data_IF_539823876728
#
_entry.id   IF_539823876728
#
_cell.length_a   1.000
_cell.length_b   1.000
_cell.length_c   1.000
_cell.angle_alpha   90.00
_cell.angle_beta   90.00
_cell.angle_gamma   90.00
#
_symmetry.space_group_name_H-M   'P 1'
#
loop_
_entity.id
_entity.type
_entity.pdbx_description
1 polymer ?
#
# COMPACT_ATOMS: atom_id res chain seq x y z
N UNK A 1 -19.27 18.63 -15.03
CA UNK A 1 -19.67 18.54 -16.24
C UNK A 1 -18.74 17.44 -17.10
N UNK A 2 -17.71 17.73 -16.41
CA UNK A 2 -16.37 16.60 -17.24
C UNK A 2 -16.70 15.05 -16.47
N UNK A 3 -17.34 14.55 -15.22
CA UNK A 3 -17.65 13.56 -14.51
C UNK A 3 -18.58 12.57 -15.12
N UNK A 4 -19.78 13.27 -15.89
CA UNK A 4 -20.41 13.19 -17.01
C UNK A 4 -19.88 12.11 -18.12
N UNK A 5 -18.73 12.06 -18.83
CA UNK A 5 -18.06 11.80 -20.02
C UNK A 5 -17.21 10.26 -19.85
N UNK A 6 -16.98 10.11 -18.31
CA UNK A 6 -16.47 9.04 -18.22
C UNK A 6 -16.88 7.79 -17.22
N UNK A 7 -18.38 8.29 -17.34
CA UNK A 7 -19.57 7.63 -17.35
C UNK A 7 -19.94 6.65 -18.57
N UNK A 8 -19.87 7.67 -19.55
CA UNK A 8 -20.27 6.70 -20.74
C UNK A 8 -19.29 6.38 -21.69
N UNK A 9 -18.00 6.31 -21.49
CA UNK A 9 -16.76 4.94 -21.87
C UNK A 9 -16.88 3.95 -21.16
N UNK A 10 -17.36 3.99 -19.46
CA UNK A 10 -18.06 2.48 -19.43
C UNK A 10 -19.18 2.21 -19.79
N UNK A 11 -20.33 2.88 -20.12
CA UNK A 11 -21.11 2.72 -20.54
C UNK A 11 -21.36 1.72 -22.16
N UNK A 12 -20.39 2.45 -22.84
CA UNK A 12 -20.22 1.68 -24.12
C UNK A 12 -19.89 0.09 -24.49
N UNK A 13 -19.06 -0.07 -23.19
CA UNK A 13 -18.44 -1.51 -23.71
C UNK A 13 -20.00 -2.74 -22.59
N UNK A 14 -20.71 -3.21 -24.37
CA UNK A 14 -21.74 -3.67 -23.88
C UNK A 14 -21.34 -5.44 -23.36
N UNK A 15 -21.46 -5.31 -21.98
CA UNK A 15 -21.67 -6.87 -21.31
C UNK A 15 -22.68 -7.28 -21.62
N UNK A 16 -23.09 -8.19 -22.74
CA UNK A 16 -24.80 -8.74 -22.34
C UNK A 16 -24.76 -9.81 -21.14
N UNK A 17 -25.86 -9.03 -20.55
CA UNK A 17 -26.10 -9.35 -18.73
C UNK A 17 -26.62 -10.95 -19.26
N UNK A 18 -26.04 -11.78 -18.94
CA UNK A 18 -26.65 -13.15 -18.41
C UNK A 18 -27.48 -13.52 -17.65
N UNK A 19 -28.44 -13.72 -17.74
CA UNK A 19 -29.20 -13.66 -16.51
C UNK A 19 -28.97 -15.25 -15.89
N UNK A 20 -28.43 -14.76 -14.35
CA UNK A 20 -28.25 -14.99 -13.15
C UNK A 20 -29.41 -16.04 -12.93
N UNK A 21 -29.71 -17.66 -13.78
CA UNK A 21 -30.36 -18.61 -12.13
C UNK A 21 -29.59 -19.60 -13.29
N UNK A 22 -28.93 -20.15 -11.33
CA UNK A 22 -28.51 -21.47 -11.15
C UNK A 22 -27.33 -22.10 -11.17
N UNK A 23 -27.27 -22.61 -10.07
CA UNK A 23 -25.92 -23.00 -9.22
C UNK A 23 -24.52 -22.99 -9.02
N UNK A 24 -24.28 -22.66 -8.04
CA UNK A 24 -22.59 -23.05 -7.85
C UNK A 24 -21.91 -23.67 -7.94
N UNK A 25 -20.86 -23.82 -9.58
CA UNK A 25 -20.63 -25.09 -9.65
C UNK A 25 -19.56 -24.70 -11.12
N UNK A 26 -19.81 -23.49 -11.63
CA UNK A 26 -19.09 -23.42 -12.61
C UNK A 26 -18.11 -21.72 -12.82
N UNK A 27 -17.98 -21.23 -12.47
CA UNK A 27 -16.97 -19.98 -12.05
C UNK A 27 -15.38 -20.16 -11.99
N UNK A 28 -14.96 -21.15 -13.13
CA UNK A 28 -13.52 -20.42 -13.43
C UNK A 28 -12.95 -20.09 -14.90
N UNK A 29 -13.78 -18.91 -15.24
CA UNK A 29 -13.47 -18.45 -16.38
C UNK A 29 -13.09 -16.74 -15.97
N UNK A 30 -12.22 -16.26 -15.81
CA UNK A 30 -11.53 -15.17 -15.15
C UNK A 30 -11.52 -14.49 -17.50
N UNK A 31 -12.48 -13.59 -17.30
CA UNK A 31 -12.74 -12.31 -18.37
C UNK A 31 -11.56 -12.27 -18.85
N UNK A 32 -11.31 -13.19 -20.30
CA UNK A 32 -9.95 -12.64 -21.21
C UNK A 32 -10.66 -11.38 -22.35
N UNK A 33 -10.16 -10.30 -21.79
CA UNK A 33 -10.33 -8.84 -22.69
C UNK A 33 -9.36 -9.51 -23.99
N UNK A 34 -9.74 -10.51 -25.15
CA UNK A 34 -8.84 -9.94 -26.11
C UNK A 34 -9.93 -8.94 -27.14
N UNK A 35 -8.17 -7.94 -27.07
CA UNK A 35 -9.29 -7.06 -28.57
C UNK A 35 -8.19 -7.35 -29.71
N UNK A 36 -8.52 -7.97 -30.63
CA UNK A 36 -8.14 -7.95 -32.63
C UNK A 36 -8.14 -6.64 -32.69
N UNK A 37 -7.26 -5.48 -32.72
CA UNK A 37 -7.15 -4.34 -33.82
C UNK A 37 -7.23 -4.78 -34.99
N UNK A 38 -8.08 -4.28 -35.77
CA UNK A 38 -7.64 -4.27 -37.42
C UNK A 38 -6.48 -3.36 -37.24
N UNK A 39 -4.88 -3.75 -37.98
CA UNK A 39 -4.10 -2.89 -37.99
C UNK A 39 -3.21 -3.43 -36.75
N UNK A 40 -2.41 -4.41 -37.04
CA UNK A 40 -0.73 -4.72 -36.21
C UNK A 40 -0.88 -4.80 -34.86
N UNK A 41 -1.58 -3.79 -34.08
CA UNK A 41 -1.28 -3.22 -32.15
C UNK A 41 -1.65 -4.71 -32.05
N UNK A 42 -0.95 -5.84 -31.03
CA UNK A 42 -1.34 -6.35 -29.93
C UNK A 42 -1.11 -5.91 -28.68
N UNK A 43 -2.32 -6.24 -27.77
CA UNK A 43 -2.04 -5.90 -26.32
C UNK A 43 -2.81 -7.18 -25.41
N UNK A 44 -2.70 -7.75 -24.54
CA UNK A 44 -3.57 -8.47 -23.64
C UNK A 44 -3.03 -7.82 -22.49
N UNK A 45 -3.95 -7.41 -21.60
CA UNK A 45 -4.02 -7.53 -19.98
C UNK A 45 -4.64 -8.95 -19.83
N UNK A 46 -4.30 -9.65 -18.48
CA UNK A 46 -5.25 -10.34 -17.99
C UNK A 46 -4.79 -10.03 -16.27
N UNK A 47 -5.99 -10.25 -15.81
CA UNK A 47 -6.43 -9.52 -14.02
C UNK A 47 -5.82 -10.79 -13.31
N UNK A 48 -5.05 -10.95 -13.00
CA UNK A 48 -4.57 -11.88 -11.63
C UNK A 48 -5.52 -11.90 -10.43
N UNK A 49 -5.56 -10.73 -9.95
CA UNK A 49 -6.11 -10.38 -9.06
C UNK A 49 -6.84 -8.69 -8.50
N UNK A 50 -7.41 -9.19 -7.18
CA UNK A 50 -8.39 -7.72 -6.75
C UNK A 50 -9.14 -7.73 -8.20
N UNK A 51 -9.86 -8.57 -8.36
CA UNK A 51 -11.24 -9.08 -9.29
C UNK A 51 -12.33 -9.18 -8.24
N UNK A 52 -13.10 -8.19 -7.79
CA UNK A 52 -14.12 -8.41 -6.82
C UNK A 52 -13.93 -8.55 -6.01
N UNK A 53 -12.18 -8.60 -5.46
CA UNK A 53 -11.71 -7.86 -4.37
C UNK A 53 -11.02 -6.68 -4.32
N UNK A 54 -10.60 -6.09 -2.65
CA UNK A 54 -9.58 -5.41 -2.44
C UNK A 54 -8.13 -5.59 -2.48
N UNK A 55 -7.98 -7.06 -1.88
CA UNK A 55 -6.41 -7.13 -1.97
C UNK A 55 -6.01 -8.11 -3.36
N UNK A 56 -4.50 -8.05 -3.21
CA UNK A 56 -4.03 -9.20 -4.27
C UNK A 56 -3.98 -8.22 -5.54
N UNK A 57 -3.84 -7.01 -5.77
CA UNK A 57 -3.47 -6.53 -7.08
C UNK A 57 -2.48 -7.23 -7.90
N UNK A 58 -2.68 -7.40 -8.93
CA UNK A 58 -1.58 -7.95 -10.12
C UNK A 58 -2.41 -8.17 -11.49
N UNK A 59 -1.69 -7.30 -12.34
CA UNK A 59 -2.17 -7.54 -13.30
C UNK A 59 -0.87 -8.15 -14.63
N UNK A 60 -1.35 -9.14 -15.57
CA UNK A 60 -0.25 -9.57 -16.20
C UNK A 60 -0.15 -9.16 -17.93
N UNK A 61 0.62 -8.42 -18.44
CA UNK A 61 0.56 -7.51 -19.93
C UNK A 61 1.35 -8.42 -20.36
N UNK A 62 1.12 -8.70 -21.84
CA UNK A 62 1.38 -9.30 -22.99
C UNK A 62 1.80 -7.50 -24.08
N UNK A 63 2.55 -7.41 -24.43
CA UNK A 63 2.46 -6.10 -25.38
C UNK A 63 4.25 -5.60 -25.84
N UNK A 64 3.84 -4.81 -27.06
CA UNK A 64 5.68 -4.73 -28.23
C UNK A 64 6.07 -6.36 -27.83
N UNK A 65 5.72 -7.70 -27.57
CA UNK A 65 6.17 -8.61 -27.57
C UNK A 65 6.90 -9.12 -26.37
N UNK A 66 6.95 -7.95 -25.53
CA UNK A 66 7.23 -8.34 -23.80
C UNK A 66 6.05 -8.63 -22.86
N UNK A 67 6.93 -9.39 -21.95
CA UNK A 67 5.83 -10.00 -20.60
C UNK A 67 6.26 -9.59 -19.48
N UNK A 68 5.01 -8.29 -18.72
CA UNK A 68 5.24 -7.91 -17.81
C UNK A 68 4.12 -7.73 -17.03
N UNK A 69 4.68 -7.31 -15.69
CA UNK A 69 3.83 -7.15 -14.51
C UNK A 69 3.02 -5.69 -14.26
N UNK A 70 1.95 -4.87 -13.95
CA UNK A 70 1.76 -3.99 -12.79
C UNK A 70 1.47 -4.56 -11.55
N UNK A 71 1.80 -4.15 -10.73
CA UNK A 71 1.83 -4.59 -9.19
C UNK A 71 2.01 -6.13 -9.06
N UNK A 72 2.42 -6.68 -8.01
CA UNK A 72 2.15 -8.01 -7.28
C UNK A 72 2.08 -8.37 -6.60
N UNK A 73 0.90 -8.31 -5.80
CA UNK A 73 0.29 -7.88 -4.29
C UNK A 73 -0.17 -9.12 -3.76
N UNK A 74 -0.28 -9.44 -2.38
CA UNK A 74 -0.72 -10.65 -1.74
C UNK A 74 -2.01 -10.43 -1.25
N UNK A 75 -2.59 -11.76 -1.49
CA UNK A 75 -4.40 -11.41 -0.50
C UNK A 75 -3.98 -11.52 1.16
N UNK A 76 -4.75 -10.96 1.28
CA UNK A 76 -5.38 -10.15 2.87
C UNK A 76 -6.40 -10.63 3.35
N UNK A 77 -6.63 -11.58 4.38
CA UNK A 77 -7.94 -11.34 5.14
C UNK A 77 -8.83 -12.86 4.69
N UNK A 78 -10.36 -13.01 4.61
CA UNK A 78 -10.68 -14.28 4.70
C UNK A 78 -10.92 -13.96 2.88
N UNK A 79 -10.05 -14.28 2.10
CA UNK A 79 -10.69 -14.00 0.34
C UNK A 79 -11.37 -15.61 0.27
N UNK A 80 -12.41 -14.92 -0.58
CA UNK A 80 -13.64 -15.41 -1.24
C UNK A 80 -12.90 -15.64 -2.33
N UNK A 81 -12.09 -14.88 -2.99
CA UNK A 81 -11.87 -15.28 -4.99
C UNK A 81 -10.16 -15.58 -4.79
N UNK A 82 -9.77 -16.64 -4.80
CA UNK A 82 -7.89 -16.72 -5.40
C UNK A 82 -7.09 -15.84 -6.72
N UNK A 83 -6.42 -15.44 -6.20
CA UNK A 83 -5.70 -15.05 -7.20
C UNK A 83 -5.35 -16.15 -8.15
N UNK A 84 -5.30 -15.20 -9.51
CA UNK A 84 -5.26 -16.75 -10.70
C UNK A 84 -3.63 -16.79 -10.81
N UNK A 85 -3.24 -18.16 -11.66
CA UNK A 85 -1.71 -18.45 -11.65
C UNK A 85 -1.06 -16.98 -13.00
N UNK A 86 0.03 -16.64 -12.49
CA UNK A 86 0.31 -15.89 -13.88
C UNK A 86 0.53 -16.79 -14.80
N UNK A 87 0.05 -16.64 -15.89
CA UNK A 87 0.16 -17.75 -17.41
C UNK A 87 1.30 -18.13 -17.91
N UNK A 88 2.13 -17.95 -17.29
CA UNK A 88 3.50 -17.97 -18.31
C UNK A 88 4.60 -18.35 -17.15
N UNK A 89 6.05 -19.00 -17.30
CA UNK A 89 6.30 -18.91 -16.28
C UNK A 89 7.43 -18.01 -15.95
N UNK A 90 7.59 -17.53 -14.38
CA UNK A 90 8.34 -16.38 -14.01
C UNK A 90 9.45 -16.21 -14.24
N UNK A 91 10.12 -16.74 -14.88
CA UNK A 91 11.38 -16.15 -15.13
C UNK A 91 11.50 -15.70 -17.00
N UNK A 92 10.17 -15.58 -17.68
CA UNK A 92 9.26 -15.05 -18.34
C UNK A 92 9.07 -13.39 -18.31
N UNK A 93 8.76 -13.30 -17.11
CA UNK A 93 8.70 -11.83 -16.70
C UNK A 93 9.81 -11.02 -16.89
N UNK A 94 9.80 -9.97 -17.56
CA UNK A 94 11.11 -9.24 -18.25
C UNK A 94 11.20 -8.12 -17.17
N UNK A 95 9.73 -7.68 -16.39
CA UNK A 95 9.93 -5.99 -15.40
C UNK A 95 8.74 -6.53 -14.81
N UNK A 96 8.54 -5.73 -13.66
CA UNK A 96 7.26 -5.20 -12.86
C UNK A 96 7.42 -3.63 -12.97
N UNK A 97 5.80 -2.94 -12.99
CA UNK A 97 6.11 -1.28 -12.93
C UNK A 97 5.10 -1.70 -11.16
N UNK A 98 5.46 -0.93 -10.02
CA UNK A 98 5.10 -1.09 -8.97
C UNK A 98 4.51 0.56 -8.93
N UNK A 99 2.97 0.31 -8.31
CA UNK A 99 2.61 1.56 -8.26
C UNK A 99 2.73 1.89 -6.83
N UNK A 100 2.70 1.29 -5.42
CA UNK A 100 2.79 1.32 -4.28
C UNK A 100 3.45 0.28 -3.48
N UNK A 101 3.78 0.71 -2.08
CA UNK A 101 4.30 -0.29 -1.44
C UNK A 101 3.42 -1.30 -0.71
N UNK A 102 2.23 -0.69 -0.54
CA UNK A 102 0.99 -1.60 0.32
C UNK A 102 1.45 -3.16 -0.03
N UNK A 103 1.36 -3.62 1.24
CA UNK A 103 1.68 -5.54 0.82
C UNK A 103 0.53 -5.75 -0.65
N UNK A 104 -0.84 -5.59 -0.52
CA UNK A 104 -1.87 -5.72 -1.31
C UNK A 104 -1.42 -5.53 -2.92
N UNK A 105 0.07 -5.26 -2.68
CA UNK A 105 0.42 -4.46 -4.29
C UNK A 105 1.58 -4.89 -4.30
N UNK A 106 2.80 -5.56 -3.37
CA UNK A 106 3.68 -5.96 -3.84
C UNK A 106 4.03 -7.11 -3.11
N UNK A 107 3.42 -7.94 -2.10
CA UNK A 107 3.73 -9.08 -1.53
C UNK A 107 4.32 -9.73 -1.74
N UNK A 108 3.71 -10.13 -3.56
CA UNK A 108 4.22 -11.68 -3.52
C UNK A 108 5.51 -11.25 -4.68
N UNK A 109 6.00 -10.22 -4.74
CA UNK A 109 7.53 -10.00 -5.61
C UNK A 109 8.20 -10.59 -4.75
N UNK A 110 8.87 -11.51 -3.20
CA UNK A 110 9.32 -12.28 -3.54
C UNK A 110 8.83 -13.54 -3.59
N UNK A 111 7.86 -14.01 -4.03
CA UNK A 111 7.14 -15.11 -3.97
C UNK A 111 7.50 -15.54 -5.50
N UNK A 112 7.55 -14.58 -6.28
CA UNK A 112 7.31 -13.88 -7.42
C UNK A 112 9.10 -14.86 -8.10
N UNK A 113 9.89 -14.20 -6.99
CA UNK A 113 11.66 -14.45 -7.17
C UNK A 113 12.06 -15.54 -7.15
N UNK A 114 11.53 -16.32 -5.90
CA UNK A 114 11.83 -17.55 -5.25
C UNK A 114 11.36 -18.84 -6.56
N UNK A 115 10.53 -18.58 -7.25
CA UNK A 115 10.24 -18.90 -8.38
C UNK A 115 10.87 -18.90 -9.91
N UNK A 116 11.91 -17.73 -9.82
CA UNK A 116 12.38 -17.34 -11.16
C UNK A 116 12.64 -16.03 -11.89
N UNK A 117 11.72 -15.32 -11.28
CA UNK A 117 12.07 -14.01 -11.99
C UNK A 117 12.92 -12.67 -11.49
N UNK A 118 13.79 -12.61 -12.42
CA UNK A 118 15.08 -11.77 -11.82
C UNK A 118 14.68 -10.44 -12.91
N UNK A 119 14.17 -9.57 -13.19
CA UNK A 119 13.75 -8.48 -13.82
C UNK A 119 13.62 -7.34 -12.90
N UNK A 120 14.13 -6.56 -13.35
CA UNK A 120 14.37 -5.54 -12.53
C UNK A 120 12.65 -4.72 -12.10
N UNK A 121 12.33 -4.01 -10.94
CA UNK A 121 11.20 -3.67 -10.12
C UNK A 121 10.92 -2.11 -10.55
N UNK A 122 10.76 -1.68 -11.44
CA UNK A 122 10.17 0.04 -11.04
C UNK A 122 9.24 0.32 -10.66
N UNK A 123 9.64 1.14 -9.40
CA UNK A 123 9.20 2.13 -8.60
C UNK A 123 9.62 3.23 -8.38
N UNK A 124 8.78 4.34 -7.32
CA UNK A 124 9.26 5.36 -6.99
C UNK A 124 10.43 5.48 -6.00
N UNK A 125 11.64 5.96 -6.16
CA UNK A 125 12.14 6.34 -4.60
C UNK A 125 11.53 6.00 -3.81
N UNK A 126 11.01 6.38 -2.94
CA UNK A 126 10.05 6.78 -1.57
C UNK A 126 9.23 4.64 -1.80
N UNK A 127 8.73 4.60 -2.46
CA UNK A 127 8.16 2.91 -2.37
C UNK A 127 9.32 2.26 -2.62
N UNK A 128 10.21 2.28 -3.06
CA UNK A 128 11.70 1.25 -3.23
C UNK A 128 11.95 0.91 -1.94
N UNK A 129 12.03 2.37 -1.12
CA UNK A 129 12.81 2.85 0.15
C UNK A 129 11.61 1.71 1.18
N UNK A 130 10.23 2.39 0.85
CA UNK A 130 8.92 1.47 1.88
C UNK A 130 9.11 0.10 1.68
N UNK A 131 9.53 -0.43 0.33
CA UNK A 131 9.34 -1.78 0.13
C UNK A 131 10.18 -2.94 0.74
N UNK A 132 11.40 -2.35 0.88
CA UNK A 132 12.62 -2.83 1.47
C UNK A 132 12.04 -3.39 3.18
N UNK A 133 11.36 -2.52 3.25
CA UNK A 133 10.98 -2.35 5.35
C UNK A 133 10.25 -3.48 5.39
N UNK A 134 8.97 -3.30 4.47
CA UNK A 134 7.87 -4.08 4.23
C UNK A 134 8.27 -5.49 3.91
N UNK A 135 8.87 -5.56 3.02
CA UNK A 135 8.95 -6.85 2.64
C UNK A 135 9.67 -7.88 3.26
N UNK A 136 10.49 -7.37 4.07
CA UNK A 136 11.09 -7.49 5.15
C UNK A 136 10.90 -8.13 6.35
N UNK A 137 9.82 -7.06 6.87
CA UNK A 137 9.18 -7.23 7.46
C UNK A 137 7.65 -8.69 7.51
N UNK A 138 7.26 -8.55 6.41
CA UNK A 138 6.59 -9.79 5.53
C UNK A 138 7.20 -11.20 5.80
N UNK A 139 8.36 -11.38 5.34
CA UNK A 139 8.96 -12.21 5.29
C UNK A 139 9.10 -12.73 6.40
N UNK A 140 9.76 -12.26 7.03
CA UNK A 140 9.74 -12.45 8.97
C UNK A 140 8.93 -13.08 9.44
N UNK A 141 7.31 -12.59 9.27
CA UNK A 141 5.80 -12.58 9.90
C UNK A 141 5.89 -13.74 9.48
N UNK A 142 5.96 -14.08 7.80
CA UNK A 142 5.40 -15.72 7.49
C UNK A 142 6.34 -16.77 7.54
N UNK A 143 7.93 -16.79 7.89
CA UNK A 143 8.75 -17.78 8.30
C UNK A 143 8.64 -17.58 10.26
N UNK A 144 8.08 -16.77 11.10
CA UNK A 144 7.81 -16.89 12.24
C UNK A 144 6.73 -17.56 12.54
N UNK A 145 5.46 -17.12 11.53
CA UNK A 145 3.98 -18.17 11.50
C UNK A 145 4.48 -19.58 11.49
N UNK A 146 5.31 -19.89 9.95
CA UNK A 146 5.61 -20.91 9.64
C UNK A 146 6.41 -21.78 10.49
N UNK A 147 7.45 -21.82 11.42
CA UNK A 147 7.82 -22.15 12.92
C UNK A 147 6.91 -22.52 13.79
N UNK A 148 5.96 -21.69 13.75
CA UNK A 148 4.87 -22.11 15.27
C UNK A 148 3.90 -22.90 14.76
N UNK A 149 3.55 -22.66 13.53
CA UNK A 149 2.54 -23.43 12.72
C UNK A 149 3.14 -25.51 12.88
N UNK A 150 4.29 -25.23 12.20
CA UNK A 150 5.47 -26.52 12.29
C UNK A 150 5.74 -26.64 14.03
N UNK A 151 5.76 -26.29 14.80
CA UNK A 151 6.41 -26.49 16.33
C UNK A 151 4.66 -27.24 16.72
N UNK A 152 3.60 -27.03 16.62
CA UNK A 152 2.31 -27.45 16.68
C UNK A 152 2.08 -28.57 15.77
N UNK A 153 2.38 -28.37 14.66
CA UNK A 153 1.78 -29.75 14.19
C UNK A 153 2.60 -31.03 13.80
N UNK A 154 4.49 -30.66 14.08
CA UNK A 154 4.85 -31.80 14.61
C UNK A 154 4.49 -32.80 15.59
N UNK A 155 3.66 -32.16 16.88
CA UNK A 155 3.11 -33.43 18.10
C UNK A 155 1.68 -33.55 17.24
N UNK A 156 1.18 -33.53 16.05
CA UNK A 156 0.09 -34.09 15.39
C UNK A 156 0.37 -35.02 14.34
N UNK A 157 1.40 -35.24 13.83
CA UNK A 157 2.26 -35.81 12.91
C UNK A 157 1.28 -35.17 11.35
N UNK A 158 1.47 -33.52 11.30
CA UNK A 158 1.17 -32.95 9.91
C UNK A 158 2.45 -32.76 9.32
N UNK A 159 2.55 -32.49 7.99
CA UNK A 159 2.77 -32.75 7.16
C UNK A 159 3.79 -31.32 7.52
N UNK A 160 4.87 -30.69 7.02
CA UNK A 160 5.59 -29.58 7.41
C UNK A 160 4.92 -28.40 6.60
N UNK A 161 4.57 -26.86 7.01
CA UNK A 161 4.23 -25.80 6.84
C UNK A 161 5.66 -24.94 6.08
N UNK A 162 5.42 -24.47 4.57
CA UNK A 162 6.44 -23.68 4.06
C UNK A 162 6.27 -22.57 3.98
N UNK A 163 6.55 -20.92 4.32
CA UNK A 163 5.77 -19.89 3.88
C UNK A 163 6.47 -20.12 2.55
N UNK A 164 5.63 -18.82 1.82
CA UNK A 164 5.37 -18.51 0.46
C UNK A 164 6.60 -18.02 -0.04
N UNK A 165 7.09 -17.33 0.70
CA UNK A 165 8.83 -17.20 0.28
C UNK A 165 9.56 -17.12 1.94
N UNK A 166 11.10 -16.68 1.61
CA UNK A 166 12.20 -16.55 2.36
C UNK A 166 12.52 -15.03 2.67
N UNK A 167 13.20 -14.92 4.18
CA UNK A 167 14.12 -13.26 4.06
C UNK A 167 15.24 -13.50 2.97
N UNK A 168 15.89 -14.49 2.13
CA UNK A 168 16.72 -14.35 1.32
C UNK A 168 15.76 -13.82 -0.28
N UNK A 169 14.83 -14.55 -0.16
CA UNK A 169 14.02 -14.05 -1.51
C UNK A 169 13.53 -12.86 -1.24
N UNK A 170 13.27 -12.49 -0.25
CA UNK A 170 12.57 -10.70 0.00
C UNK A 170 14.03 -9.98 -0.42
N UNK A 171 15.26 -10.17 0.31
CA UNK A 171 16.50 -9.58 0.27
C UNK A 171 16.45 -9.87 -1.20
N UNK A 172 16.33 -10.28 -1.65
CA UNK A 172 16.89 -11.22 -3.66
C UNK A 172 15.97 -9.71 -4.21
N UNK A 173 14.28 -9.81 -3.84
CA UNK A 173 14.13 -8.74 -5.19
C UNK A 173 14.25 -7.64 -4.83
N UNK A 174 14.88 -7.14 -3.45
CA UNK A 174 14.98 -5.70 -3.12
C UNK A 174 16.01 -5.05 -4.04
N UNK A 175 17.05 -6.04 -3.96
CA UNK A 175 17.95 -5.63 -4.85
C UNK A 175 17.78 -5.20 -6.30
N UNK A 176 16.93 -5.68 -7.28
CA UNK A 176 16.15 -5.23 -8.17
C UNK A 176 15.90 -4.36 -8.49
N UNK A 177 15.23 -3.36 -7.56
CA UNK A 177 14.35 -2.20 -7.57
C UNK A 177 14.97 -1.42 -7.88
N UNK A 178 14.48 -0.35 -8.77
CA UNK A 178 14.67 0.67 -9.82
C UNK A 178 14.15 1.65 -9.22
N UNK A 179 14.57 2.81 -8.86
CA UNK A 179 14.04 4.18 -8.29
C UNK A 179 13.63 5.12 -9.38
N UNK A 180 12.71 5.60 -9.58
CA UNK A 180 12.06 6.32 -10.57
C UNK A 180 11.39 7.49 -10.05
N UNK A 181 11.71 8.73 -10.74
CA UNK A 181 11.34 10.14 -10.72
C UNK A 181 9.81 10.01 -10.74
N UNK A 182 9.01 10.90 -9.93
CA UNK A 182 8.00 11.43 -10.63
C UNK A 182 7.88 12.30 -12.31
N UNK A 183 7.02 12.22 -12.58
CA UNK A 183 6.54 13.05 -14.02
C UNK A 183 7.83 13.08 -15.00
N UNK A 184 8.87 12.02 -14.95
CA UNK A 184 9.70 11.47 -15.73
C UNK A 184 9.72 10.17 -16.25
N UNK A 185 9.66 10.20 -17.66
CA UNK A 185 9.54 8.82 -18.71
C UNK A 185 10.51 7.96 -18.70
N UNK A 186 10.46 6.64 -18.25
CA UNK A 186 11.12 5.95 -18.00
C UNK A 186 10.90 4.85 -19.32
N UNK A 187 11.68 4.23 -19.81
CA UNK A 187 11.33 2.91 -20.96
C UNK A 187 12.15 1.75 -20.63
N UNK A 188 11.19 1.29 -19.77
CA UNK A 188 11.84 -0.39 -19.14
C UNK A 188 11.95 -1.32 -20.41
N UNK A 189 11.36 -0.87 -22.07
CA UNK A 189 11.55 -1.98 -22.94
C UNK A 189 11.00 -1.31 -24.23
N UNK A 190 11.91 -2.04 -25.31
CA UNK A 190 11.78 -1.53 -26.69
C UNK A 190 9.70 -1.08 -26.92
N UNK A 191 9.44 -0.41 -27.31
CA UNK A 191 8.08 0.07 -27.63
C UNK A 191 7.36 0.32 -26.25
N UNK A 192 7.75 0.06 -25.05
CA UNK A 192 7.28 0.18 -23.96
C UNK A 192 7.76 1.48 -23.25
N UNK A 193 7.01 2.67 -22.48
CA UNK A 193 7.20 3.71 -22.07
C UNK A 193 6.62 3.73 -20.67
N UNK A 194 6.70 4.26 -19.56
CA UNK A 194 6.56 4.53 -18.35
C UNK A 194 6.17 5.66 -17.24
N UNK A 195 5.23 6.29 -17.13
CA UNK A 195 5.66 7.74 -16.14
C UNK A 195 4.68 7.08 -14.85
N UNK A 196 5.03 7.83 -13.85
CA UNK A 196 5.39 7.17 -11.88
C UNK A 196 4.29 9.19 -11.66
N UNK A 197 2.95 8.83 -11.61
CA UNK A 197 2.30 10.40 -11.49
C UNK A 197 1.97 10.29 -9.91
N UNK A 198 1.78 11.12 -9.26
CA UNK A 198 1.87 10.86 -7.98
C UNK A 198 0.02 10.48 -8.00
N UNK A 199 -0.01 9.58 -6.72
CA UNK A 199 -1.76 9.41 -6.58
C UNK A 199 -2.36 9.62 -5.08
N UNK A 200 -1.18 10.40 -4.59
CA UNK A 200 -1.36 10.72 -3.20
C UNK A 200 -2.19 9.90 -2.14
N UNK A 201 -1.92 8.83 -1.97
CA UNK A 201 -2.55 8.05 -1.19
C UNK A 201 -1.75 7.15 -0.27
N UNK A 202 -0.15 6.91 -0.22
CA UNK A 202 1.03 6.60 0.68
C UNK A 202 2.50 7.25 -0.27
N UNK A 203 2.90 7.34 1.17
CA UNK A 203 4.61 8.23 0.46
C UNK A 203 5.44 6.97 -0.80
N UNK A 204 5.04 7.91 -1.93
CA UNK A 204 5.95 7.32 -3.02
C UNK A 204 5.08 6.65 -3.87
N UNK A 205 3.09 6.69 -3.65
CA UNK A 205 2.25 6.11 -4.04
C UNK A 205 2.33 6.75 -5.45
N UNK A 206 2.04 5.97 -6.67
CA UNK A 206 1.90 6.88 -7.75
C UNK A 206 0.49 5.78 -8.91
N UNK A 207 -0.11 6.53 -9.71
CA UNK A 207 -0.40 6.00 -10.77
C UNK A 207 0.57 6.01 -12.06
N UNK A 208 0.64 4.77 -12.88
CA UNK A 208 0.97 4.48 -13.67
C UNK A 208 0.81 4.72 -15.08
N UNK A 209 0.94 5.94 -15.67
CA UNK A 209 0.83 6.17 -17.24
C UNK A 209 1.65 4.97 -18.09
N UNK A 210 0.91 4.25 -18.60
CA UNK A 210 2.37 3.38 -19.48
C UNK A 210 1.22 3.50 -20.90
N UNK A 211 2.52 3.98 -21.76
CA UNK A 211 2.57 3.95 -23.58
C UNK A 211 3.00 3.25 -24.13
N UNK A 212 2.24 1.99 -25.11
CA UNK A 212 2.71 1.02 -25.77
C UNK A 212 2.60 1.60 -27.15
N UNK A 213 3.78 1.27 -27.53
CA UNK A 213 3.87 1.61 -29.22
C UNK A 213 4.43 0.11 -29.95
N UNK A 214 3.25 -0.31 -31.01
CA UNK A 214 3.91 -1.25 -31.75
C UNK A 214 3.33 -0.34 -33.57
N UNK A 215 4.69 -0.77 -33.91
CA UNK A 215 4.81 -0.14 -35.87
C UNK A 215 4.22 1.39 -35.47
N UNK A 216 3.05 1.53 -36.01
CA UNK A 216 2.88 2.98 -36.11
C UNK A 216 1.88 3.57 -35.17
N UNK A 217 1.10 2.41 -34.32
CA UNK A 217 0.19 2.80 -33.72
C UNK A 217 0.64 2.79 -32.09
N UNK A 218 0.54 4.17 -31.15
CA UNK A 218 0.67 4.06 -30.22
C UNK A 218 -0.69 4.24 -28.91
N UNK A 219 -0.75 3.67 -28.08
CA UNK A 219 -1.37 3.19 -27.05
C UNK A 219 -1.42 3.79 -25.55
N UNK A 220 -2.47 4.85 -24.94
CA UNK A 220 -1.70 4.84 -23.40
C UNK A 220 -2.76 4.43 -22.57
N UNK A 221 -2.01 3.53 -21.36
CA UNK A 221 -2.83 3.42 -20.42
C UNK A 221 -2.49 3.34 -19.15
N UNK A 222 -3.19 3.78 -18.05
CA UNK A 222 -3.55 4.30 -16.98
C UNK A 222 -3.89 2.85 -16.21
N UNK A 223 -2.81 2.86 -14.71
CA UNK A 223 -3.16 1.90 -13.66
C UNK A 223 -3.42 2.84 -12.42
N UNK A 224 -4.41 2.93 -12.33
CA UNK A 224 -4.70 3.85 -10.86
C UNK A 224 -3.35 3.17 -9.86
N UNK A 225 -3.22 2.35 -9.55
CA UNK A 225 -3.06 2.09 -8.53
C UNK A 225 -4.52 2.18 -7.18
N UNK A 226 -3.51 2.54 -5.71
CA UNK A 226 -4.52 3.21 -5.01
C UNK A 226 -4.66 4.60 -4.71
N UNK A 227 -5.99 5.08 -4.65
CA UNK A 227 -5.87 6.64 -5.19
C UNK A 227 -6.11 7.64 -3.64
N UNK A 228 -5.62 8.28 -3.66
CA UNK A 228 -5.52 8.93 -2.10
C UNK A 228 -6.91 10.03 -2.45
N UNK A 229 -7.14 10.48 -0.94
CA UNK A 229 -8.37 12.01 -1.14
C UNK A 229 -7.41 12.93 -1.42
N UNK A 230 -7.73 14.36 -1.63
CA UNK A 230 -7.69 15.24 -1.57
C UNK A 230 -7.88 15.72 -0.05
N UNK A 231 -6.39 16.77 -0.16
CA UNK A 231 -6.31 17.44 1.28
C UNK A 231 -6.05 16.27 2.66
N UNK A 232 -5.12 15.85 2.38
CA UNK A 232 -4.66 14.76 3.30
C UNK A 232 -3.71 15.40 3.78
N UNK A 233 -3.26 15.46 5.25
CA UNK A 233 -2.23 15.89 6.15
C UNK A 233 -0.74 15.29 5.37
N UNK A 234 -0.03 16.00 5.34
CA UNK A 234 1.68 15.58 4.96
C UNK A 234 1.98 15.29 3.73
N UNK A 235 1.29 14.63 2.76
CA UNK A 235 1.49 14.22 1.82
C UNK A 235 0.68 14.60 0.23
N UNK A 236 1.47 15.03 -0.55
CA UNK A 236 0.60 15.77 -2.11
C UNK A 236 -0.77 14.84 -2.35
N UNK A 237 -1.46 15.67 -2.87
CA UNK A 237 -2.57 15.45 -3.43
C UNK A 237 -2.50 14.82 -4.85
N UNK A 238 -3.36 13.57 -4.87
CA UNK A 238 -3.32 12.66 -5.73
C UNK A 238 -3.26 13.99 -7.39
N UNK A 239 -2.05 13.87 -8.31
CA UNK A 239 -2.19 14.60 -9.63
C UNK A 239 -3.17 13.75 -10.63
N UNK A 240 -4.23 14.76 -11.62
CA UNK A 240 -4.97 14.39 -12.71
C UNK A 240 -4.27 13.91 -13.79
N UNK A 241 -4.71 13.18 -14.74
CA UNK A 241 -4.24 12.64 -15.46
C UNK A 241 -5.30 12.95 -16.68
N UNK A 242 -4.46 13.26 -17.84
CA UNK A 242 -5.87 14.70 -18.85
C UNK A 242 -6.15 13.36 -20.08
N UNK A 243 -5.39 12.03 -20.33
CA UNK A 243 -5.58 11.53 -21.58
C UNK A 243 -5.22 10.24 -21.20
N UNK A 244 -5.98 9.44 -21.67
CA UNK A 244 -5.73 7.50 -21.77
C UNK A 244 -6.93 7.26 -22.72
N UNK A 245 -5.81 6.11 -23.81
CA UNK A 245 -6.83 5.36 -24.35
C UNK A 245 -7.49 4.33 -23.23
N UNK A 246 -7.04 3.58 -22.50
CA UNK A 246 -7.74 2.75 -21.61
C UNK A 246 -7.37 3.30 -19.90
N UNK A 247 -8.14 2.92 -18.90
CA UNK A 247 -8.07 3.17 -17.48
C UNK A 247 -8.39 2.13 -17.01
N UNK A 248 -7.47 1.36 -16.02
CA UNK A 248 -7.44 0.25 -14.68
C UNK A 248 -7.24 0.92 -13.82
N UNK A 249 -8.44 1.14 -12.84
CA UNK A 249 -8.42 1.89 -12.02
C UNK A 249 -9.80 1.19 -10.90
N UNK A 250 -8.60 1.19 -9.71
CA UNK A 250 -9.67 0.85 -8.19
C UNK A 250 -11.17 1.45 -8.10
N UNK A 251 -11.95 0.37 -7.40
CA UNK A 251 -13.30 1.10 -7.02
C UNK A 251 -13.98 0.46 -5.81
N UNK A 252 -13.12 0.58 -4.66
CA UNK A 252 -13.05 -0.18 -3.15
C UNK A 252 -14.41 1.41 -2.89
N UNK A 253 -14.30 2.49 -3.13
CA UNK A 253 -15.67 3.27 -2.62
C UNK A 253 -16.00 3.41 -3.75
N UNK A 254 -16.61 3.06 -5.22
CA UNK A 254 -17.22 3.25 -6.57
C UNK A 254 -18.77 2.81 -6.18
N UNK A 255 -19.25 2.93 -5.12
CA UNK A 255 -20.74 2.75 -4.86
C UNK A 255 -20.53 3.33 -3.39
N UNK A 256 -19.79 4.38 -2.96
CA UNK A 256 -20.71 5.38 -2.06
C UNK A 256 -19.90 6.69 -1.64
N UNK A 257 -19.76 7.48 -0.82
CA UNK A 257 -18.96 8.26 -0.81
C UNK A 257 -18.12 8.16 0.99
N UNK A 258 -17.13 9.00 1.12
CA UNK A 258 -17.19 8.94 2.59
C UNK A 258 -17.86 9.84 3.42
N UNK A 259 -18.65 11.09 3.08
CA UNK A 259 -19.29 11.42 4.22
C UNK A 259 -18.52 12.65 3.60
N UNK A 260 -18.72 13.77 5.00
CA UNK A 260 -18.07 15.08 5.35
C UNK A 260 -16.53 14.21 6.46
N UNK A 261 -15.14 15.13 5.83
CA UNK A 261 -14.24 15.10 6.72
C UNK A 261 -14.45 15.86 8.48
N UNK A 262 -14.30 14.99 9.36
CA UNK A 262 -14.26 16.25 10.53
C UNK A 262 -13.01 16.66 10.25
N UNK A 263 -13.42 17.68 11.77
CA UNK A 263 -11.93 18.34 12.47
C UNK A 263 -10.68 16.88 13.29
N UNK A 264 -10.48 16.34 12.44
CA UNK A 264 -9.26 15.59 13.11
C UNK A 264 -8.71 15.58 14.51
N UNK A 265 -7.97 17.12 14.17
CA UNK A 265 -6.82 17.58 15.35
C UNK A 265 -8.36 17.76 16.62
N UNK A 266 -9.42 18.51 16.36
CA UNK A 266 -9.95 18.90 17.32
C UNK A 266 -11.29 17.57 17.91
N UNK A 267 -10.83 16.74 16.78
CA UNK A 267 -11.65 15.73 17.69
C UNK A 267 -11.26 14.23 18.40
N UNK A 268 -9.54 14.28 17.72
CA UNK A 268 -8.73 13.86 18.48
C UNK A 268 -8.08 14.01 20.24
N UNK A 269 -7.82 16.06 19.82
CA UNK A 269 -7.67 16.28 21.15
C UNK A 269 -9.04 16.01 22.41
N UNK A 270 -10.04 16.62 22.19
CA UNK A 270 -10.82 15.77 22.70
C UNK A 270 -11.15 14.30 22.79
N UNK A 271 -10.79 13.52 22.44
CA UNK A 271 -11.08 12.10 22.79
C UNK A 271 -9.70 11.79 23.85
N UNK A 272 -8.26 12.89 23.53
CA UNK A 272 -6.88 12.75 24.63
C UNK A 272 -7.49 13.49 25.72
N UNK A 273 -8.37 14.14 25.92
CA UNK A 273 -8.34 15.12 27.19
C UNK A 273 -9.23 14.40 27.96
N UNK A 274 -10.56 13.80 27.88
CA UNK A 274 -11.65 12.63 28.19
C UNK A 274 -10.66 11.66 28.79
N UNK A 275 -10.04 11.29 28.01
CA UNK A 275 -9.30 9.79 28.54
C UNK A 275 -8.08 9.80 29.56
N UNK A 276 -7.28 11.12 29.44
CA UNK A 276 -6.67 11.24 30.58
C UNK A 276 -6.97 12.22 31.45
N UNK A 277 -8.09 12.90 31.84
CA UNK A 277 -8.92 13.31 32.40
C UNK A 277 -9.75 12.14 33.37
N UNK A 278 -9.82 11.09 33.13
CA UNK A 278 -10.01 9.68 33.57
C UNK A 278 -8.83 8.85 34.16
N UNK A 279 -7.79 9.19 34.00
CA UNK A 279 -6.44 8.97 34.51
C UNK A 279 -5.75 7.50 33.48
N UNK A 280 -6.96 7.45 32.68
CA UNK A 280 -6.56 6.19 31.44
C UNK A 280 -5.59 6.55 30.50
N UNK A 281 -5.39 5.91 29.52
CA UNK A 281 -4.22 5.69 28.26
C UNK A 281 -5.01 5.81 27.28
N UNK A 282 -4.86 6.19 26.20
CA UNK A 282 -5.17 6.05 24.45
C UNK A 282 -4.49 5.49 23.84
N UNK A 283 -4.78 4.30 23.93
CA UNK A 283 -4.29 3.40 22.40
C UNK A 283 -4.93 3.70 21.02
N UNK A 284 -4.24 3.71 20.02
CA UNK A 284 -4.62 3.82 18.91
C UNK A 284 -3.85 2.82 17.98
N UNK A 285 -4.81 1.92 16.94
CA UNK A 285 -4.58 0.90 16.11
C UNK A 285 -4.59 1.80 15.07
N UNK A 286 -2.94 1.22 14.57
CA UNK A 286 -2.59 2.18 13.60
C UNK A 286 -2.01 1.03 12.61
N UNK A 287 -2.10 1.15 11.31
CA UNK A 287 -1.07 0.86 10.15
C UNK A 287 0.35 1.09 10.34
N UNK A 288 1.50 0.72 10.23
CA UNK A 288 2.65 1.12 10.64
C UNK A 288 3.06 2.12 9.77
N UNK A 289 2.43 2.10 8.38
CA UNK A 289 3.14 3.09 7.28
C UNK A 289 1.77 3.50 6.76
N UNK A 290 1.87 5.29 6.59
CA UNK A 290 0.98 6.21 6.20
C UNK A 290 0.46 6.47 7.77
N UNK A 291 -0.49 5.61 7.67
CA UNK A 291 -1.87 5.92 9.06
C UNK A 291 -1.15 6.52 10.26
N UNK A 292 -0.01 5.62 11.00
CA UNK A 292 0.85 6.21 11.95
C UNK A 292 1.41 7.59 12.10
N UNK A 293 1.99 7.68 10.60
CA UNK A 293 2.64 9.15 10.46
C UNK A 293 1.47 10.54 10.29
N UNK A 294 0.52 10.02 9.68
CA UNK A 294 -0.88 10.66 9.79
C UNK A 294 -1.31 10.78 11.44
N UNK A 295 -1.18 10.28 12.55
CA UNK A 295 -1.54 10.36 14.13
C UNK A 295 -0.49 10.97 14.41
N UNK A 296 0.92 11.09 14.31
CA UNK A 296 1.78 11.90 14.41
C UNK A 296 1.91 13.18 13.76
N UNK A 297 1.33 13.81 13.12
CA UNK A 297 1.18 14.94 12.39
C UNK A 297 0.21 15.24 13.24
N UNK A 298 -0.77 14.89 13.63
CA UNK A 298 -2.20 15.75 14.28
C UNK A 298 -2.04 16.03 15.54
N UNK A 299 -1.31 14.99 16.04
CA UNK A 299 -0.90 14.82 17.73
C UNK A 299 0.53 15.85 18.09
N UNK A 300 1.44 16.27 16.88
CA UNK A 300 2.27 17.33 17.00
C UNK A 300 1.72 18.71 16.71
N UNK A 301 0.79 18.78 16.17
CA UNK A 301 -0.25 20.23 16.11
C UNK A 301 -1.17 20.19 17.68
N UNK A 302 -1.67 19.28 18.07
CA UNK A 302 -2.13 19.24 19.30
C UNK A 302 -1.58 19.59 20.21
N UNK A 303 -0.53 19.32 20.25
CA UNK A 303 0.47 19.78 21.35
C UNK A 303 1.23 20.87 21.11
N UNK A 304 1.30 21.52 19.93
CA UNK A 304 2.31 22.83 19.57
C UNK A 304 1.00 23.69 19.77
N UNK A 305 -0.49 23.48 19.63
CA UNK A 305 -1.57 24.55 19.99
C UNK A 305 -2.04 24.45 21.28
N UNK A 306 -1.75 23.56 22.10
CA UNK A 306 -1.70 23.41 23.59
C UNK A 306 -3.47 22.95 23.56
N UNK A 307 -3.39 21.76 22.53
CA UNK A 307 -5.58 21.68 22.99
C UNK A 307 -5.81 20.51 23.80
N UNK A 308 -4.72 20.15 25.09
CA UNK A 308 -5.29 19.26 25.96
C UNK A 308 -4.62 19.91 27.36
N UNK A 309 -5.45 20.14 28.16
CA UNK A 309 -5.39 21.43 29.20
C UNK A 309 -5.20 20.30 30.58
N UNK A 310 -4.36 20.90 31.46
CA UNK A 310 -3.67 19.87 32.71
C UNK A 310 -3.00 18.74 32.39
N UNK A 311 -2.43 18.69 31.10
CA UNK A 311 -1.90 17.61 30.76
C UNK A 311 -0.71 18.18 30.03
N UNK A 312 0.01 18.71 30.41
CA UNK A 312 1.26 19.80 29.49
C UNK A 312 2.29 18.35 29.40
N UNK A 313 2.94 18.39 28.21
CA UNK A 313 3.77 17.67 27.68
C UNK A 313 3.54 16.10 28.49
N UNK A 314 2.26 15.80 27.81
CA UNK A 314 2.29 14.30 27.52
C UNK A 314 2.72 13.49 26.78
N UNK A 315 3.16 12.09 26.88
CA UNK A 315 4.34 11.27 26.62
C UNK A 315 3.14 10.43 25.01
N UNK A 316 3.59 10.48 24.51
CA UNK A 316 3.09 9.23 22.99
C UNK A 316 4.23 8.57 22.61
N UNK A 317 3.57 7.44 22.31
CA UNK A 317 4.56 6.11 22.35
C UNK A 317 4.28 5.21 20.76
N UNK A 318 5.51 5.30 19.82
CA UNK A 318 4.84 4.41 18.64
C UNK A 318 5.60 3.03 18.89
N UNK A 319 4.63 2.15 19.00
CA UNK A 319 5.26 0.35 19.63
C UNK A 319 5.54 0.19 18.72
N UNK A 320 5.86 0.04 17.36
CA UNK A 320 6.03 -0.47 16.16
C UNK A 320 7.47 -0.18 16.00
N UNK A 321 8.59 -1.55 15.68
CA UNK A 321 9.90 -1.05 14.68
C UNK A 321 9.35 -0.56 13.37
N UNK A 322 8.82 -1.41 12.76
CA UNK A 322 8.07 -1.07 11.14
C UNK A 322 7.96 0.08 11.47
N UNK A 323 7.23 0.73 12.22
CA UNK A 323 6.66 2.59 11.76
C UNK A 323 7.53 3.31 12.38
N UNK A 324 8.85 2.90 13.31
CA UNK A 324 9.73 3.73 12.95
C UNK A 324 10.56 3.91 12.03
N UNK A 325 10.88 2.53 11.51
CA UNK A 325 11.51 3.06 10.20
C UNK A 325 11.28 3.60 8.72
N UNK A 326 9.68 3.05 8.59
CA UNK A 326 9.03 4.01 7.88
C UNK A 326 9.04 4.97 7.96
N UNK A 327 8.92 6.01 9.21
CA UNK A 327 8.81 7.59 9.64
C UNK A 327 10.13 7.99 9.65
N UNK A 328 11.19 7.52 9.51
CA UNK A 328 12.75 7.35 8.63
C UNK A 328 12.45 7.69 7.85
N UNK A 329 11.98 6.82 6.82
CA UNK A 329 12.12 6.98 4.96
C UNK A 329 10.92 8.41 4.67
N UNK A 330 9.76 8.66 5.61
CA UNK A 330 9.17 9.48 5.69
C UNK A 330 9.98 10.84 5.91
N UNK A 331 11.08 11.07 6.53
CA UNK A 331 11.73 12.49 6.37
C UNK A 331 12.70 12.33 5.56
N UNK A 332 13.61 11.28 4.95
CA UNK A 332 13.75 11.24 3.53
C UNK A 332 13.37 11.85 2.55
N UNK A 333 12.23 11.64 2.15
CA UNK A 333 11.48 11.61 1.21
C UNK A 333 10.62 12.94 1.40
N UNK A 334 10.55 13.87 1.99
CA UNK A 334 9.88 14.77 2.40
C UNK A 334 10.27 15.92 1.20
N UNK A 335 10.83 15.92 0.19
CA UNK A 335 10.99 17.09 -0.66
C UNK A 335 10.46 16.65 -1.81
N UNK A 336 10.26 15.52 -1.65
CA UNK A 336 9.42 14.90 -3.08
C UNK A 336 7.94 14.58 -3.04
N UNK A 337 7.83 14.55 -1.80
CA UNK A 337 6.05 13.71 -1.41
C UNK A 337 5.58 14.48 -0.37
N UNK A 338 5.80 15.68 0.70
CA UNK A 338 5.10 16.20 1.28
C UNK A 338 4.09 17.17 0.52
N UNK A 339 2.91 17.79 1.47
CA UNK A 339 2.65 18.73 0.92
C UNK A 339 3.00 20.17 1.16
N UNK A 340 2.90 21.19 0.62
CA UNK A 340 3.22 22.21 0.88
C UNK A 340 3.19 23.19 2.38
N UNK A 341 1.83 22.43 3.10
CA UNK A 341 1.81 22.76 4.45
C UNK A 341 2.90 21.65 5.23
N UNK A 342 3.40 20.94 5.38
CA UNK A 342 4.27 20.03 5.76
C UNK A 342 5.75 20.96 5.19
N UNK A 343 6.23 21.06 3.74
CA UNK A 343 7.13 22.06 4.32
C UNK A 343 7.34 23.26 4.38
N UNK A 344 6.24 23.65 4.55
CA UNK A 344 6.39 25.17 5.56
C UNK A 344 6.66 25.31 6.94
N UNK A 345 6.11 24.07 7.62
CA UNK A 345 6.57 23.72 8.86
C UNK A 345 8.27 23.34 8.73
N UNK A 346 8.36 22.30 7.77
CA UNK A 346 9.99 21.69 7.54
C UNK A 346 10.72 23.58 7.39
N UNK A 347 10.66 24.38 6.21
CA UNK A 347 10.91 25.70 6.88
C UNK A 347 11.21 26.50 7.91
N UNK A 348 10.03 26.23 8.99
CA UNK A 348 10.47 27.04 9.98
C UNK A 348 11.35 26.09 11.04
N UNK A 349 12.00 24.86 10.71
CA UNK A 349 12.67 24.30 11.45
C UNK A 349 11.98 23.32 12.28
N UNK A 350 10.15 22.83 11.38
CA UNK A 350 9.49 22.31 12.62
C UNK A 350 9.53 20.51 12.00
N UNK A 351 9.82 19.95 12.39
CA UNK A 351 9.79 18.45 12.29
C UNK A 351 8.13 18.03 12.44
N UNK A 352 7.37 17.92 10.99
CA UNK A 352 5.63 17.39 10.57
C UNK A 352 5.58 16.42 12.27
N UNK A 353 6.15 15.37 12.06
CA UNK A 353 6.20 13.91 12.29
C UNK A 353 6.66 13.83 13.91
N UNK A 354 7.18 14.78 14.34
CA UNK A 354 8.31 14.46 15.48
C UNK A 354 8.21 15.75 16.70
N UNK A 355 8.11 15.67 17.85
CA UNK A 355 8.09 16.48 18.70
C UNK A 355 8.20 16.20 20.17
N UNK A 356 8.37 16.81 21.02
CA UNK A 356 8.86 16.52 22.48
C UNK A 356 8.07 16.05 22.98
N UNK A 357 8.70 14.60 24.21
CA UNK A 357 7.15 13.84 24.09
C UNK A 357 7.35 12.53 23.38
N UNK A 358 7.64 12.57 22.05
CA UNK A 358 7.87 11.67 21.10
C UNK A 358 8.74 10.11 21.87
N UNK A 359 8.25 9.30 21.98
CA UNK A 359 8.90 8.05 22.83
C UNK A 359 9.34 7.16 21.04
N UNK A 360 9.96 6.07 20.94
CA UNK A 360 10.38 5.33 20.18
C UNK A 360 10.24 3.69 20.82
N UNK A 361 9.43 2.90 20.62
CA UNK A 361 9.94 1.76 21.17
C UNK A 361 10.14 0.68 19.92
N UNK A 362 11.85 0.17 20.77
CA UNK A 362 12.27 -0.45 19.05
C UNK A 362 12.27 -2.13 19.89
N UNK A 363 12.31 -2.16 20.98
CA UNK A 363 12.65 -3.72 21.93
C UNK A 363 11.46 -4.18 22.28
N UNK A 364 11.39 -5.83 22.40
CA UNK A 364 9.99 -5.96 23.03
C UNK A 364 9.87 -5.43 24.80
N UNK A 365 11.11 -5.06 25.39
CA UNK A 365 11.23 -4.72 26.67
C UNK A 365 11.01 -3.58 26.84
N UNK A 366 11.27 -2.60 25.85
CA UNK A 366 10.31 -1.18 25.43
C UNK A 366 9.34 -1.15 25.27
N UNK A 367 8.48 -2.31 24.54
CA UNK A 367 7.13 -2.06 24.76
C UNK A 367 6.26 -2.70 26.13
N UNK A 368 6.81 -3.80 26.31
CA UNK A 368 6.54 -3.97 27.99
C UNK A 368 6.33 -2.57 29.22
N UNK A 369 7.70 -2.07 29.05
CA UNK A 369 7.84 -0.82 29.96
C UNK A 369 6.79 0.45 29.78
N UNK A 370 5.97 0.15 28.94
CA UNK A 370 4.84 1.46 28.40
C UNK A 370 3.70 0.22 29.51
N UNK A 371 3.69 -0.22 29.48
CA UNK A 371 2.64 -0.76 30.40
C UNK A 371 2.43 -0.62 32.31
N UNK A 372 4.05 -0.41 32.56
CA UNK A 372 3.92 -0.25 33.82
C UNK A 372 4.28 1.80 33.33
N UNK A 373 4.30 2.73 32.84
CA UNK A 373 4.31 4.07 33.42
C UNK A 373 2.91 4.22 33.37
N UNK A 374 2.43 5.14 34.75
CA UNK A 374 0.99 5.28 35.70
C UNK A 374 0.89 6.08 34.73
N UNK A 375 1.68 7.53 34.09
CA UNK A 375 1.07 8.39 33.70
C UNK A 375 0.34 8.08 32.71
N UNK A 376 -1.07 9.47 32.01
CA UNK A 376 -1.72 9.00 31.31
C UNK A 376 -1.25 9.10 30.05
N UNK A 377 -1.19 8.40 28.62
CA UNK A 377 -0.19 8.77 27.30
C UNK A 377 -0.82 8.15 26.33
N UNK A 378 -0.23 8.46 25.05
CA UNK A 378 -1.42 8.07 23.76
C UNK A 378 0.22 6.95 23.28
N UNK A 379 -0.69 5.76 23.24
CA UNK A 379 0.27 4.58 22.48
C UNK A 379 -0.37 4.16 21.06
N UNK A 380 0.47 4.45 20.03
CA UNK A 380 0.34 4.20 18.53
C UNK A 380 0.81 2.67 18.14
N UNK A 381 0.14 1.87 17.68
CA UNK A 381 1.02 0.25 17.93
C UNK A 381 -0.21 -0.26 16.44
N UNK A 382 1.05 -0.97 15.96
CA UNK A 382 0.34 -2.01 14.82
C UNK A 382 -0.07 -3.42 15.34
N UNK A 383 -1.27 -3.99 15.05
CA UNK A 383 -1.22 -3.62 13.82
C UNK A 383 -2.96 -2.77 14.34
N UNK A 384 -3.21 -1.92 12.87
CA UNK A 384 -4.56 -1.63 12.66
C UNK A 384 -5.82 -2.23 12.91
N UNK A 385 -5.82 -3.70 12.67
CA UNK A 385 -6.87 -3.99 12.73
C UNK A 385 -7.25 -4.67 14.19
N UNK A 386 -5.91 -4.39 15.06
CA UNK A 386 -6.07 -5.27 16.56
C UNK A 386 -6.26 -6.64 16.51
N UNK A 387 -5.75 -7.29 15.33
CA UNK A 387 -5.46 -9.00 15.09
C UNK A 387 -4.36 -9.83 15.19
N UNK A 388 -3.16 -9.16 15.33
CA UNK A 388 -1.61 -9.53 15.50
C UNK A 388 -0.97 -7.97 16.22
N UNK A 389 0.04 -8.15 16.53
CA UNK A 389 1.32 -7.24 16.66
C UNK A 389 1.21 -7.31 18.77
N UNK A 390 1.76 -6.00 18.72
CA UNK A 390 2.33 -5.72 19.84
C UNK A 390 0.90 -4.51 20.75
N UNK A 391 -0.36 -4.35 19.65
CA UNK A 391 -1.58 -4.08 20.30
C UNK A 391 -1.85 -5.04 20.90
N UNK A 392 -2.27 -6.02 20.94
CA UNK A 392 -2.94 -6.79 22.14
C UNK A 392 -2.57 -7.24 23.02
N UNK A 393 -1.47 -6.54 23.46
CA UNK A 393 -0.63 -6.40 25.27
C UNK A 393 -1.56 -4.90 25.65
N UNK A 394 -1.59 -4.06 24.62
CA UNK A 394 -1.88 -2.81 25.27
C UNK A 394 -3.29 -3.03 25.38
N UNK A 395 -4.26 -3.59 24.77
CA UNK A 395 -5.80 -3.68 24.91
C UNK A 395 -5.87 -4.50 26.00
N UNK A 396 -5.03 -5.32 26.57
CA UNK A 396 -5.39 -6.31 27.99
C UNK A 396 -5.02 -5.86 28.71
N UNK A 397 -4.21 -4.71 29.22
CA UNK A 397 -3.58 -4.28 30.21
C UNK A 397 -4.42 -2.53 31.00
#
# INVERSE_FOLDING_TARGET
>A
IQYRRIIKAVKSCRVKQAKCSKTIGDIKKIPRVHQNLKGGFYMKITFIGATHEVTGSCYYLEAAGHKFLVDCGMEQGPDYYENAEIPVALGEIEFVLLTHAHIDHSGNLPAIYAKGFRGPVYATDATSHLCDIMLRDSAHIQMFEAEWRNRKGRRQGKPEFVPAYTMEDAMGVIRNFVGCPYNKMITPAEGISARFIDAGHLLGSASIELTIREEDTEKKIVFSGDIGNTCQPLIKDPEYLHHADYIVMESTYGDRSHGEKPDYVKLLSEIIQETFDRGGNLVIPSFAVGRTQEMLYFIRQIKADGLVYGHDGFKVYVDSPLANEATTIFSEHQYDCFDEEAMELIKKGINPISFPGLKISVTSDDSKSINYDEEPKVIISASGMCDAGRIKHHLKT
#
